data_IF_716846108006
#
_entry.id   IF_716846108006
#
_cell.length_a   1.000
_cell.length_b   1.000
_cell.length_c   1.000
_cell.angle_alpha   90.00
_cell.angle_beta   90.00
_cell.angle_gamma   90.00
#
_symmetry.space_group_name_H-M   'P 1'
#
loop_
_entity.id
_entity.type
_entity.pdbx_description
1 polymer ?
#
# COMPACT_ATOMS: atom_id res chain seq x y z
N UNK A 1 2.80 -30.13 10.81
CA UNK A 1 3.58 -28.79 10.25
C UNK A 1 2.77 -27.87 9.55
N UNK A 2 2.55 -26.77 10.60
CA UNK A 2 1.85 -25.13 10.90
C UNK A 2 2.11 -24.32 9.37
N UNK A 3 1.13 -24.56 8.78
CA UNK A 3 1.16 -23.77 6.99
C UNK A 3 0.95 -22.05 7.44
N UNK A 4 2.01 -21.77 7.99
CA UNK A 4 1.92 -20.12 8.09
C UNK A 4 0.40 -19.59 7.23
N UNK A 5 0.16 -18.71 7.65
CA UNK A 5 -1.22 -17.96 6.96
C UNK A 5 -0.81 -17.78 5.88
N UNK A 6 -0.68 -17.75 4.62
CA UNK A 6 -0.66 -17.51 3.36
C UNK A 6 -1.18 -15.79 3.58
N UNK A 7 0.09 -15.21 3.67
CA UNK A 7 -0.01 -13.75 4.07
C UNK A 7 -0.48 -13.00 2.57
N UNK A 8 -1.71 -13.02 1.96
CA UNK A 8 -2.35 -12.14 1.07
C UNK A 8 -0.93 -10.79 0.52
N UNK A 9 0.09 -10.84 -0.09
CA UNK A 9 0.74 -9.87 -0.35
C UNK A 9 -0.17 -8.74 -0.89
N UNK A 10 -0.28 -7.50 -0.90
CA UNK A 10 -1.13 -6.63 -1.64
C UNK A 10 -0.38 -6.35 -2.70
N UNK A 11 -0.84 -6.21 -3.80
CA UNK A 11 0.07 -5.66 -4.78
C UNK A 11 0.28 -4.06 -4.92
N UNK A 12 1.05 -3.38 -4.14
CA UNK A 12 1.09 -1.75 -3.81
C UNK A 12 1.01 -0.84 -5.31
N UNK A 13 2.06 -1.70 -6.64
CA UNK A 13 1.95 -0.82 -7.81
C UNK A 13 0.44 -1.27 -8.17
N UNK A 14 -0.33 -2.43 -8.13
CA UNK A 14 -1.56 -2.11 -8.71
C UNK A 14 -2.58 -1.39 -8.29
N UNK A 15 -2.76 -1.20 -6.92
CA UNK A 15 -3.25 0.07 -5.80
C UNK A 15 -3.24 1.46 -6.95
N UNK A 16 -1.57 1.61 -6.39
CA UNK A 16 -1.30 3.04 -6.84
C UNK A 16 -1.90 3.55 -8.14
N UNK A 17 -1.36 2.37 -9.80
CA UNK A 17 -1.78 3.11 -11.00
C UNK A 17 -3.43 2.96 -10.81
N UNK A 18 -3.71 1.98 -10.50
CA UNK A 18 -5.38 2.53 -10.15
C UNK A 18 -6.16 3.59 -9.39
N UNK A 19 -5.68 4.31 -8.88
CA UNK A 19 -5.59 5.88 -8.50
C UNK A 19 -4.99 6.84 -8.99
N UNK A 20 -4.12 6.26 -9.98
CA UNK A 20 -3.55 6.97 -10.99
C UNK A 20 -2.74 7.94 -10.25
N UNK A 21 -1.47 7.82 -9.63
CA UNK A 21 -0.96 8.79 -8.69
C UNK A 21 0.82 8.50 -8.90
N UNK A 22 1.70 9.10 -9.10
CA UNK A 22 2.90 8.60 -8.93
C UNK A 22 3.27 7.72 -7.44
N UNK A 23 4.79 7.31 -7.24
CA UNK A 23 5.15 6.78 -6.09
C UNK A 23 5.68 7.84 -5.22
N UNK A 24 5.27 9.35 -5.24
CA UNK A 24 5.96 10.22 -4.28
C UNK A 24 4.47 10.73 -4.30
N UNK A 25 3.36 11.22 -4.60
CA UNK A 25 2.12 11.53 -4.41
C UNK A 25 1.45 9.96 -3.29
N UNK A 26 1.74 8.93 -3.50
CA UNK A 26 1.26 8.16 -3.23
C UNK A 26 1.97 7.41 -1.67
N UNK A 27 3.20 8.06 -1.75
CA UNK A 27 4.08 8.18 0.24
C UNK A 27 3.71 9.08 0.49
N UNK A 28 3.23 10.13 0.29
CA UNK A 28 3.28 11.57 1.41
C UNK A 28 1.99 11.13 1.50
N UNK A 29 0.33 10.93 0.72
CA UNK A 29 -0.64 10.52 1.11
C UNK A 29 -0.46 9.50 2.36
N UNK A 30 0.30 8.60 2.46
CA UNK A 30 0.10 7.92 3.48
C UNK A 30 0.96 7.98 4.74
N UNK A 31 2.15 8.88 4.61
CA UNK A 31 2.95 9.13 5.64
C UNK A 31 4.17 8.33 5.83
N UNK A 32 4.13 7.54 4.43
CA UNK A 32 5.59 7.11 4.24
C UNK A 32 6.76 7.39 3.43
N UNK A 33 8.16 7.25 3.13
CA UNK A 33 9.25 7.76 2.45
C UNK A 33 8.67 7.04 1.04
N UNK A 34 9.21 7.75 0.22
CA UNK A 34 9.65 7.22 -0.89
C UNK A 34 9.92 5.69 -1.07
N UNK A 35 11.00 5.97 -0.62
CA UNK A 35 12.22 4.20 -0.01
C UNK A 35 11.04 3.10 0.20
N UNK A 36 10.33 3.35 1.31
CA UNK A 36 9.52 2.62 1.15
C UNK A 36 8.40 1.96 0.56
N UNK A 37 7.76 2.67 -0.33
CA UNK A 37 6.50 2.51 -1.40
C UNK A 37 7.59 1.83 -2.81
N UNK A 38 8.61 2.14 -3.11
CA UNK A 38 9.48 1.71 -3.70
C UNK A 38 10.63 0.04 -3.54
N UNK A 39 10.46 -0.14 -1.79
CA UNK A 39 10.56 -1.00 -1.98
C UNK A 39 9.39 -2.63 -1.50
N UNK A 40 8.62 -1.96 -1.08
CA UNK A 40 7.21 -2.56 -1.20
C UNK A 40 7.08 -2.95 -3.01
N UNK A 41 7.05 -2.23 -4.01
CA UNK A 41 6.32 -2.33 -5.44
C UNK A 41 7.73 -3.20 -6.06
N UNK A 42 8.72 -3.24 -5.64
CA UNK A 42 9.77 -4.06 -5.64
C UNK A 42 9.49 -5.70 -5.35
N UNK A 43 8.67 -5.78 -4.18
CA UNK A 43 8.66 -6.95 -3.22
C UNK A 43 10.02 -7.62 -2.49
N UNK A 44 10.69 -6.34 -2.00
CA UNK A 44 12.49 -6.45 -1.12
C UNK A 44 11.72 -6.36 0.18
N UNK A 45 10.79 -5.57 0.77
CA UNK A 45 9.65 -5.87 1.48
C UNK A 45 8.44 -6.01 1.12
N UNK A 46 7.53 -6.23 2.13
CA UNK A 46 5.79 -6.56 2.35
C UNK A 46 5.57 -5.28 3.33
N UNK A 47 4.44 -4.75 3.12
CA UNK A 47 4.00 -3.96 4.60
C UNK A 47 3.36 -5.27 5.23
N UNK A 48 3.32 -4.91 6.74
CA UNK A 48 2.48 -5.25 7.63
C UNK A 48 1.68 -4.55 8.34
N UNK A 49 0.88 -5.59 9.22
CA UNK A 49 0.43 -5.27 10.64
C UNK A 49 -0.76 -4.13 9.80
N UNK A 50 -0.54 -2.73 10.29
CA UNK A 50 -1.51 -1.60 10.24
C UNK A 50 -1.45 -0.73 8.58
N UNK A 51 -0.42 -1.10 7.81
CA UNK A 51 -0.01 -0.88 6.54
C UNK A 51 -0.63 -1.53 5.67
N UNK A 52 -0.78 -2.97 6.21
CA UNK A 52 -1.21 -3.99 5.28
C UNK A 52 -2.89 -3.72 5.23
N UNK A 53 -3.27 -3.86 6.51
CA UNK A 53 -4.80 -3.42 6.52
C UNK A 53 -5.20 -2.46 5.91
N UNK A 54 -4.56 -1.30 6.11
CA UNK A 54 -4.73 -0.12 5.76
C UNK A 54 -4.62 -0.20 3.99
N UNK A 55 -3.91 -0.67 3.42
CA UNK A 55 -3.76 -0.98 2.20
C UNK A 55 -4.77 -2.05 1.56
N UNK A 56 -5.03 -2.83 1.84
CA UNK A 56 -6.07 -3.75 1.74
C UNK A 56 -7.94 -3.01 2.10
N UNK A 57 -8.04 -2.30 2.88
CA UNK A 57 -9.02 -1.05 2.58
C UNK A 57 -9.13 -0.08 1.47
N UNK A 58 -7.87 0.57 1.05
CA UNK A 58 -7.55 1.61 -0.11
C UNK A 58 -8.07 0.63 -1.43
N UNK A 59 -7.02 -0.10 -1.62
CA UNK A 59 -7.84 -1.46 -2.43
C UNK A 59 -9.46 -1.77 -2.70
N UNK A 60 -10.34 -1.87 -2.21
CA UNK A 60 -11.03 -2.32 -2.16
C UNK A 60 -12.31 -1.09 -1.94
N UNK A 61 -11.66 0.00 -1.55
CA UNK A 61 -12.30 1.20 -2.02
C UNK A 61 -11.18 2.44 -1.64
N UNK A 62 -10.97 3.06 -3.32
CA UNK A 62 -10.12 3.87 -3.83
C UNK A 62 -10.09 4.78 -3.34
N UNK A 63 -11.51 5.64 -2.49
CA UNK A 63 -12.17 6.92 -2.28
C UNK A 63 -11.11 6.99 -1.15
N UNK A 64 -11.39 5.72 -0.12
CA UNK A 64 -10.04 5.94 1.21
C UNK A 64 -9.00 6.67 0.51
N UNK A 65 -8.25 6.41 -0.27
CA UNK A 65 -7.32 7.42 -0.52
C UNK A 65 -7.46 8.55 -0.39
N UNK A 66 -8.54 9.32 -0.81
CA UNK A 66 -8.54 10.75 -1.17
C UNK A 66 -8.41 10.91 -0.12
N UNK A 67 -9.22 10.27 1.14
CA UNK A 67 -9.43 11.08 2.40
C UNK A 67 -8.46 10.91 3.21
N UNK A 68 -7.11 10.04 2.72
CA UNK A 68 -6.13 10.39 3.69
C UNK A 68 -5.21 11.45 3.06
N UNK A 69 -5.40 12.27 2.22
CA UNK A 69 -4.37 12.77 1.12
C UNK A 69 -4.75 14.20 1.94
N UNK A 70 -6.25 14.55 2.52
CA UNK A 70 -6.40 15.82 2.79
C UNK A 70 -6.72 16.08 4.24
N UNK A 71 -5.85 15.16 5.18
CA UNK A 71 -5.81 15.16 6.69
C UNK A 71 -4.47 15.43 7.08
#
# INVERSE_FOLDING_TARGET
>A
MDAAPQIENVDIKAIRLRLKVNQHEFADALGLSLETIKSWEQGRRNPTGLAQKALKLIEKDLELYYRFKFN
#
